data_IF_582066594752
#
_entry.id   IF_582066594752
#
_cell.length_a   1.000
_cell.length_b   1.000
_cell.length_c   1.000
_cell.angle_alpha   90.00
_cell.angle_beta   90.00
_cell.angle_gamma   90.00
#
_symmetry.space_group_name_H-M   'P 1'
#
loop_
_entity.id
_entity.type
_entity.pdbx_description
1 polymer ?
#
# COMPACT_ATOMS: atom_id res chain seq x y z
N UNK A 1 -40.39 -11.93 -2.68
CA UNK A 1 -39.79 -10.46 -3.19
C UNK A 1 -39.72 -9.79 -1.86
N UNK A 2 -40.47 -9.44 -0.66
CA UNK A 2 -40.18 -8.96 0.35
C UNK A 2 -39.15 -9.24 1.08
N UNK A 3 -39.66 -10.34 1.56
CA UNK A 3 -38.88 -11.67 2.12
C UNK A 3 -37.27 -11.83 1.82
N UNK A 4 -37.16 -11.76 0.50
CA UNK A 4 -35.90 -11.99 -0.30
C UNK A 4 -35.18 -10.70 -0.14
N UNK A 5 -35.22 -9.61 -0.54
CA UNK A 5 -34.86 -7.96 -0.18
C UNK A 5 -34.47 -8.25 1.30
N UNK A 6 -35.21 -8.35 2.53
CA UNK A 6 -34.93 -8.52 4.22
C UNK A 6 -33.94 -9.31 4.36
N UNK A 7 -33.86 -10.70 3.86
CA UNK A 7 -32.51 -11.38 3.74
C UNK A 7 -31.52 -10.68 3.53
N UNK A 8 -31.57 -10.57 2.33
CA UNK A 8 -30.03 -9.73 1.59
C UNK A 8 -29.84 -8.35 2.64
N UNK A 9 -30.22 -7.73 3.22
CA UNK A 9 -30.45 -6.60 4.23
C UNK A 9 -29.67 -7.16 5.38
N UNK A 10 -30.00 -8.08 5.86
CA UNK A 10 -29.90 -8.97 7.37
C UNK A 10 -28.59 -9.76 6.65
N UNK A 11 -28.06 -10.22 6.25
CA UNK A 11 -26.77 -10.32 5.43
C UNK A 11 -25.87 -9.68 5.04
N UNK A 12 -26.41 -8.35 4.57
CA UNK A 12 -25.51 -7.73 4.08
C UNK A 12 -24.71 -6.58 5.82
N UNK A 13 -25.69 -6.77 6.24
CA UNK A 13 -25.79 -6.05 8.08
C UNK A 13 -24.93 -6.75 8.73
N UNK A 14 -24.53 -8.41 8.66
CA UNK A 14 -23.62 -9.43 9.02
C UNK A 14 -22.57 -9.72 8.63
N UNK A 15 -22.58 -8.93 7.52
CA UNK A 15 -21.11 -8.73 6.77
C UNK A 15 -20.36 -7.84 7.14
N UNK A 16 -21.19 -6.78 6.73
CA UNK A 16 -20.44 -5.29 7.28
C UNK A 16 -19.73 -5.26 9.20
N UNK A 17 -20.74 -5.72 9.63
CA UNK A 17 -20.35 -5.82 11.19
C UNK A 17 -18.78 -7.14 11.39
N UNK A 18 -19.29 -8.43 10.69
CA UNK A 18 -18.02 -8.81 10.58
C UNK A 18 -17.01 -7.88 9.65
N UNK A 19 -16.90 -7.34 8.52
CA UNK A 19 -15.71 -7.13 7.78
C UNK A 19 -15.17 -5.82 8.95
N UNK A 20 -16.06 -4.91 9.57
CA UNK A 20 -15.58 -3.76 10.50
C UNK A 20 -14.41 -4.46 11.93
N UNK A 21 -15.52 -5.50 12.31
CA UNK A 21 -14.63 -6.49 13.34
C UNK A 21 -13.00 -6.77 12.87
N UNK A 22 -13.29 -7.55 11.95
CA UNK A 22 -12.12 -8.64 11.47
C UNK A 22 -11.04 -7.04 11.01
N UNK A 23 -11.45 -6.02 10.36
CA UNK A 23 -10.21 -5.72 9.85
C UNK A 23 -9.68 -4.31 11.23
N UNK A 24 -10.82 -4.27 12.01
CA UNK A 24 -9.69 -3.63 13.61
C UNK A 24 -9.33 -4.87 14.37
N UNK A 25 -9.42 -5.89 14.08
CA UNK A 25 -8.68 -6.98 14.59
C UNK A 25 -7.26 -7.04 13.84
N UNK A 26 -7.52 -7.20 12.32
CA UNK A 26 -6.34 -7.15 11.50
C UNK A 26 -5.46 -5.88 11.26
N UNK A 27 -6.16 -4.54 11.55
CA UNK A 27 -5.34 -3.69 11.97
C UNK A 27 -5.35 -2.40 11.46
N UNK A 28 -5.08 -1.38 11.96
CA UNK A 28 -5.34 0.64 11.45
C UNK A 28 -4.03 0.70 10.66
N UNK A 29 -2.92 -0.40 10.37
CA UNK A 29 -1.72 -0.02 8.99
C UNK A 29 -1.94 -0.34 8.03
N UNK A 30 -3.17 -1.06 7.36
CA UNK A 30 -3.25 -1.09 6.21
C UNK A 30 -3.61 0.09 5.54
N UNK A 31 -4.02 0.79 6.07
CA UNK A 31 -4.95 1.70 5.08
C UNK A 31 -3.97 3.05 5.31
N UNK A 32 -2.59 2.97 5.98
CA UNK A 32 -1.85 4.26 5.84
C UNK A 32 -0.81 4.11 4.44
N UNK A 33 -0.49 2.97 3.96
CA UNK A 33 0.65 2.79 2.80
C UNK A 33 0.00 1.05 2.63
N UNK A 34 -1.10 0.53 1.67
CA UNK A 34 -1.18 -0.22 1.48
C UNK A 34 -0.38 -0.66 0.35
N UNK A 35 0.21 -1.79 0.75
CA UNK A 35 1.08 -2.47 -0.62
C UNK A 35 0.31 -3.38 -1.37
N UNK A 36 0.86 -3.07 -2.18
CA UNK A 36 0.18 -4.77 -3.68
C UNK A 36 -0.72 -5.45 -2.92
N UNK A 37 -0.11 -6.23 -2.19
CA UNK A 37 -0.89 -7.40 -1.42
C UNK A 37 -1.68 -7.16 -0.48
N UNK A 38 -2.12 -5.69 -0.07
CA UNK A 38 -3.45 -5.50 0.52
C UNK A 38 -4.66 -4.98 -0.50
N UNK A 39 -3.56 -4.80 -1.74
CA UNK A 39 -4.69 -4.44 -2.66
C UNK A 39 -5.50 -5.52 -3.07
N UNK A 40 -4.85 -6.72 -3.72
CA UNK A 40 -4.93 -7.98 -3.43
C UNK A 40 -6.37 -8.60 -2.64
N UNK A 41 -5.67 -8.27 -1.62
CA UNK A 41 -6.52 -9.16 -0.59
C UNK A 41 -8.13 -8.19 -0.19
N UNK A 42 -7.78 -7.05 -0.27
CA UNK A 42 -9.43 -6.35 -0.22
C UNK A 42 -10.33 -6.40 -1.96
N UNK A 43 -9.50 -6.69 -2.95
CA UNK A 43 -10.28 -7.16 -4.33
C UNK A 43 -10.72 -8.71 -3.86
N UNK A 44 -10.12 -9.55 -3.28
CA UNK A 44 -10.70 -11.15 -3.20
C UNK A 44 -11.63 -11.09 -1.97
N UNK A 45 -11.37 -10.43 -0.98
CA UNK A 45 -12.44 -10.68 0.34
C UNK A 45 -13.83 -9.44 -0.58
N UNK A 46 -13.41 -8.55 -1.02
CA UNK A 46 -14.69 -7.81 -1.91
C UNK A 46 -15.73 -8.83 -2.47
N UNK A 47 -15.06 -9.86 -3.34
CA UNK A 47 -15.83 -10.59 -4.46
C UNK A 47 -16.45 -12.03 -3.65
N UNK A 48 -15.28 -12.33 -2.25
CA UNK A 48 -16.21 -13.85 -1.49
C UNK A 48 -16.98 -13.06 -0.68
N UNK A 49 -17.12 -11.64 -0.30
CA UNK A 49 -18.67 -11.07 0.27
C UNK A 49 -19.70 -10.76 -0.02
N UNK A 50 -19.23 -10.46 -1.59
CA UNK A 50 -20.88 -10.05 -2.37
C UNK A 50 -21.14 -11.26 -2.72
N UNK A 51 -20.57 -12.82 -2.53
CA UNK A 51 -21.20 -13.85 -2.87
C UNK A 51 -22.23 -14.17 -1.81
N UNK A 52 -21.45 -13.91 -0.40
CA UNK A 52 -22.41 -14.26 0.77
C UNK A 52 -23.42 -12.87 0.95
N UNK A 53 -23.63 -11.50 0.33
CA UNK A 53 -24.74 -10.98 0.22
C UNK A 53 -25.58 -11.14 -0.39
N UNK A 54 -25.79 -11.34 -1.38
CA UNK A 54 -26.40 -11.48 -2.78
C UNK A 54 -26.59 -12.70 -3.63
N UNK A 55 -25.68 -13.82 -2.99
CA UNK A 55 -25.64 -14.71 -3.66
C UNK A 55 -26.65 -15.92 -3.51
N UNK A 56 -27.28 -16.53 -4.61
CA UNK A 56 -28.68 -17.21 -4.84
C UNK A 56 -28.72 -18.34 -3.54
N UNK A 57 -27.53 -19.29 -3.13
CA UNK A 57 -27.77 -20.02 -2.41
C UNK A 57 -26.82 -20.17 -0.94
N UNK A 58 -27.71 -19.93 0.19
CA UNK A 58 -26.98 -20.82 1.68
C UNK A 58 -25.22 -19.88 2.11
N UNK A 59 -25.31 -18.94 1.52
CA UNK A 59 -23.84 -18.62 1.21
C UNK A 59 -23.37 -17.10 2.52
N UNK A 60 -24.09 -17.20 3.12
CA UNK A 60 -23.47 -16.08 4.00
C UNK A 60 -21.97 -16.95 4.74
N UNK A 61 -22.45 -17.79 5.08
CA UNK A 61 -21.38 -18.48 5.80
C UNK A 61 -19.97 -19.21 5.19
N UNK A 62 -20.58 -19.25 3.90
CA UNK A 62 -19.23 -19.31 2.54
C UNK A 62 -18.39 -18.39 2.47
N UNK A 63 -19.13 -17.24 2.08
CA UNK A 63 -18.35 -15.84 2.17
C UNK A 63 -17.73 -15.04 3.47
N UNK A 64 -18.31 -15.69 4.85
CA UNK A 64 -17.63 -15.05 6.22
C UNK A 64 -16.48 -16.38 5.92
N UNK A 65 -16.77 -17.48 5.80
CA UNK A 65 -15.01 -18.13 6.04
C UNK A 65 -14.00 -18.35 4.92
N UNK A 66 -14.64 -17.99 3.83
CA UNK A 66 -13.71 -17.58 2.70
C UNK A 66 -12.47 -16.13 3.47
N UNK A 67 -13.63 -15.07 3.78
CA UNK A 67 -13.19 -14.07 4.16
C UNK A 67 -12.16 -14.06 5.57
N UNK A 68 -12.53 -14.85 6.22
CA UNK A 68 -11.73 -15.46 7.47
C UNK A 68 -10.38 -16.12 7.03
N UNK A 69 -10.55 -17.22 6.07
CA UNK A 69 -9.06 -17.61 5.52
C UNK A 69 -8.28 -16.53 5.02
N UNK A 70 -8.64 -15.78 4.05
CA UNK A 70 -8.40 -14.86 3.64
C UNK A 70 -7.12 -13.73 4.32
N UNK A 71 -8.17 -13.14 5.48
CA UNK A 71 -7.33 -12.53 6.52
C UNK A 71 -6.40 -13.26 7.22
N UNK A 72 -6.87 -14.64 7.35
CA UNK A 72 -5.74 -15.27 8.61
C UNK A 72 -4.49 -16.07 7.77
N UNK A 73 -4.47 -16.03 6.26
CA UNK A 73 -3.54 -16.16 5.55
C UNK A 73 -2.70 -14.97 5.40
N UNK A 74 -3.63 -13.86 5.08
CA UNK A 74 -2.67 -12.61 5.21
C UNK A 74 -1.81 -12.34 6.46
N UNK A 75 -2.50 -12.62 7.23
CA UNK A 75 -2.10 -12.66 8.35
C UNK A 75 -0.53 -13.54 8.93
N UNK A 76 -0.51 -14.39 8.21
CA UNK A 76 0.40 -15.32 8.45
C UNK A 76 1.45 -15.55 7.57
N UNK A 77 0.75 -14.59 6.46
CA UNK A 77 2.24 -14.42 5.12
C UNK A 77 2.94 -13.06 5.93
N UNK A 78 2.18 -12.07 6.65
CA UNK A 78 2.54 -10.77 6.62
C UNK A 78 3.71 -10.97 7.70
N UNK A 79 2.92 -11.93 9.14
CA UNK A 79 4.14 -12.09 10.39
C UNK A 79 5.34 -13.43 9.62
N UNK A 80 5.53 -14.09 8.97
CA UNK A 80 6.50 -14.45 7.94
C UNK A 80 7.05 -14.10 7.25
N UNK A 81 7.02 -13.06 6.23
CA UNK A 81 7.38 -12.17 5.94
C UNK A 81 8.87 -11.36 6.81
N UNK A 82 7.99 -10.59 7.99
CA UNK A 82 8.71 -9.54 8.63
C UNK A 82 9.34 -10.97 9.55
N UNK A 83 9.57 -11.88 9.41
CA UNK A 83 10.35 -12.97 10.45
C UNK A 83 11.63 -13.30 9.99
N UNK A 84 11.54 -13.61 8.37
CA UNK A 84 12.45 -14.28 7.47
C UNK A 84 12.55 -12.80 6.35
N UNK A 85 13.78 -12.53 5.75
CA UNK A 85 14.08 -11.96 5.86
C UNK A 85 14.32 -12.09 3.92
N UNK A 86 14.53 -13.54 3.37
CA UNK A 86 14.11 -13.63 2.48
C UNK A 86 12.72 -13.96 1.97
N UNK A 87 11.77 -13.80 2.37
CA UNK A 87 10.32 -13.95 2.10
C UNK A 87 10.15 -12.54 2.25
N UNK A 88 10.66 -11.54 3.08
CA UNK A 88 10.42 -10.13 2.85
C UNK A 88 10.92 -9.68 1.58
N UNK A 89 12.56 -10.10 0.95
CA UNK A 89 12.87 -9.66 -0.10
C UNK A 89 12.48 -10.40 -1.21
N UNK A 90 11.12 -11.10 -1.49
CA UNK A 90 10.65 -11.91 -2.22
C UNK A 90 9.02 -11.20 -2.43
N UNK A 91 8.74 -10.92 -1.69
CA UNK A 91 7.35 -10.61 -1.03
C UNK A 91 7.11 -8.66 -0.94
N UNK A 92 8.08 -8.22 -0.44
CA UNK A 92 8.22 -6.43 -0.23
C UNK A 92 9.38 -6.08 -1.28
N UNK A 93 9.16 -5.30 -1.85
CA UNK A 93 10.15 -4.42 -2.85
C UNK A 93 10.96 -3.84 -1.50
N UNK A 94 12.19 -3.28 -2.00
CA UNK A 94 12.76 -2.66 -0.67
C UNK A 94 13.17 -1.07 -1.59
N UNK A 95 13.28 -0.04 -1.05
CA UNK A 95 13.56 0.89 -1.42
C UNK A 95 14.62 0.66 -2.02
N UNK A 96 14.63 1.13 -3.26
CA UNK A 96 16.41 0.84 -3.92
C UNK A 96 17.33 2.25 -3.74
N UNK A 97 18.34 2.15 -3.76
CA UNK A 97 19.05 3.62 -3.69
C UNK A 97 19.45 3.91 -5.33
N UNK A 98 19.20 4.97 -5.84
CA UNK A 98 19.48 5.30 -7.47
C UNK A 98 20.83 6.22 -7.79
N UNK A 99 20.45 7.37 -6.39
CA UNK A 99 21.41 7.92 -6.62
C UNK A 99 22.37 8.23 -4.84
N UNK A 100 23.35 8.12 -4.91
CA UNK A 100 24.29 8.25 -3.63
C UNK A 100 25.36 9.54 -3.76
N UNK A 101 25.22 10.27 -2.72
CA UNK A 101 26.28 12.12 -3.07
C UNK A 101 26.54 12.12 -4.25
N UNK A 102 25.42 12.28 -5.43
CA UNK A 102 25.63 12.53 -6.89
C UNK A 102 26.05 12.04 -7.42
N UNK A 103 26.29 9.91 -7.26
CA UNK A 103 27.14 9.30 -7.55
C UNK A 103 25.55 8.32 -8.45
N UNK A 104 25.89 7.98 -9.32
CA UNK A 104 24.41 7.10 -10.03
C UNK A 104 24.90 5.56 -9.53
N UNK A 105 23.87 4.59 -9.14
CA UNK A 105 23.93 3.65 -9.58
C UNK A 105 22.94 2.63 -10.60
N UNK A 106 24.24 3.15 -11.24
CA UNK A 106 23.87 2.06 -12.62
C UNK A 106 24.05 0.59 -12.80
N UNK A 107 23.98 -0.02 -11.84
CA UNK A 107 23.13 -1.30 -11.40
C UNK A 107 21.60 -1.38 -10.76
N UNK A 108 21.69 -0.82 -10.05
CA UNK A 108 20.39 -0.26 -9.76
C UNK A 108 19.36 0.17 -10.75
N UNK A 109 19.78 1.48 -11.29
CA UNK A 109 19.20 1.99 -12.73
C UNK A 109 18.86 0.72 -13.91
N UNK A 110 19.83 -0.20 -14.23
CA UNK A 110 19.54 -0.82 -15.02
C UNK A 110 18.82 -1.79 -14.66
N UNK A 111 18.83 -2.36 -13.25
CA UNK A 111 17.87 -3.59 -12.65
C UNK A 111 16.51 -3.51 -12.78
N UNK A 112 16.53 -2.12 -12.57
CA UNK A 112 14.91 -1.37 -12.13
C UNK A 112 14.62 -0.83 -13.55
N UNK A 113 15.04 -0.37 -14.77
CA UNK A 113 14.94 -0.46 -16.15
C UNK A 113 14.31 1.00 -15.95
N UNK A 114 15.28 1.98 -15.29
CA UNK A 114 14.83 3.52 -14.76
C UNK A 114 15.56 3.96 -15.87
N UNK A 115 14.97 5.04 -16.89
CA UNK A 115 15.91 6.06 -17.74
C UNK A 115 16.13 7.04 -16.84
N UNK A 116 17.16 7.61 -17.77
CA UNK A 116 18.11 8.77 -17.57
C UNK A 116 17.07 9.74 -17.10
N UNK A 117 16.02 9.86 -18.31
CA UNK A 117 14.87 10.57 -18.40
C UNK A 117 13.75 11.10 -17.24
N UNK A 118 13.56 10.15 -17.00
CA UNK A 118 12.58 9.44 -15.64
C UNK A 118 13.66 10.66 -14.63
N UNK A 119 14.76 9.89 -14.20
CA UNK A 119 15.50 10.48 -13.03
C UNK A 119 15.84 12.10 -12.90
N UNK A 120 15.40 12.59 -14.43
CA UNK A 120 15.99 13.95 -14.20
C UNK A 120 14.71 14.14 -14.12
N UNK A 121 13.38 14.01 -14.85
CA UNK A 121 12.31 14.64 -14.79
C UNK A 121 11.92 14.55 -12.73
N UNK A 122 12.26 13.35 -12.02
CA UNK A 122 11.91 13.54 -10.64
C UNK A 122 13.09 14.35 -9.76
N UNK A 123 14.31 14.38 -10.56
CA UNK A 123 14.48 15.40 -9.72
C UNK A 123 14.22 16.85 -9.68
N UNK A 124 14.25 16.97 -11.36
CA UNK A 124 13.56 18.39 -11.61
C UNK A 124 12.15 18.94 -10.83
N UNK A 125 11.44 18.06 -10.69
CA UNK A 125 10.43 17.92 -9.35
C UNK A 125 10.35 18.10 -7.91
N UNK A 126 11.60 17.81 -7.70
CA UNK A 126 12.02 18.63 -6.44
C UNK A 126 13.31 19.39 -6.18
N UNK A 127 13.63 20.16 -7.74
CA UNK A 127 14.20 21.44 -8.00
C UNK A 127 15.50 21.43 -8.15
N UNK A 128 15.59 20.50 -8.46
CA UNK A 128 17.25 19.68 -8.62
C UNK A 128 17.95 19.71 -10.28
N UNK A 129 18.85 20.71 -10.40
CA UNK A 129 19.35 20.24 -12.03
C UNK A 129 20.60 19.39 -12.02
N UNK A 130 21.73 19.41 -11.31
CA UNK A 130 22.70 18.05 -11.40
C UNK A 130 22.38 17.05 -10.67
N UNK A 131 22.77 16.12 -11.28
CA UNK A 131 22.85 14.89 -9.91
C UNK A 131 23.98 14.85 -8.92
N UNK A 132 25.08 15.88 -9.15
CA UNK A 132 26.06 16.33 -7.89
C UNK A 132 25.32 17.01 -7.03
N UNK A 133 24.00 17.68 -7.04
CA UNK A 133 23.14 18.22 -5.98
C UNK A 133 22.54 17.48 -5.53
N UNK A 134 22.60 15.89 -5.29
CA UNK A 134 21.70 14.75 -4.89
C UNK A 134 22.90 14.34 -3.50
N UNK A 135 21.98 14.32 -2.70
CA UNK A 135 22.15 13.47 -1.56
C UNK A 135 22.16 12.45 -1.68
N UNK A 136 20.97 12.18 -1.69
CA UNK A 136 19.93 10.63 -1.30
C UNK A 136 19.04 10.69 -2.34
N UNK A 137 18.77 9.60 -3.16
CA UNK A 137 17.86 9.73 -4.31
C UNK A 137 17.50 7.57 -4.59
N UNK A 138 16.30 7.86 -4.75
CA UNK A 138 15.62 6.15 -3.65
C UNK A 138 14.55 6.14 -4.59
N UNK A 139 14.63 4.50 -5.33
CA UNK A 139 13.03 4.55 -5.87
C UNK A 139 12.36 4.05 -4.41
N UNK A 140 11.06 4.34 -4.23
CA UNK A 140 10.41 4.17 -3.03
C UNK A 140 9.27 2.95 -3.15
N UNK A 141 8.90 1.61 -2.93
CA UNK A 141 7.90 0.82 -2.36
C UNK A 141 6.57 0.93 -3.52
N UNK A 142 6.38 2.24 -3.22
CA UNK A 142 5.04 2.74 -3.71
C UNK A 142 5.22 3.32 -5.62
N UNK A 143 6.57 2.72 -5.83
CA UNK A 143 7.33 3.18 -7.31
C UNK A 143 7.06 4.67 -7.07
N UNK A 144 7.33 5.75 -6.34
CA UNK A 144 7.82 7.03 -6.38
C UNK A 144 9.55 7.22 -6.28
N UNK A 145 9.41 8.19 -6.63
CA UNK A 145 11.42 8.90 -6.45
C UNK A 145 11.45 9.45 -5.05
N UNK A 146 12.28 9.32 -4.32
CA UNK A 146 12.27 10.58 -3.57
C UNK A 146 14.08 10.86 -3.42
N UNK A 147 13.97 12.40 -3.03
CA UNK A 147 15.22 12.92 -3.19
C UNK A 147 15.40 13.88 -2.39
N UNK A 148 16.62 13.28 -2.02
CA UNK A 148 17.37 14.19 -0.66
C UNK A 148 18.20 15.25 -1.47
N UNK A 149 18.48 16.65 -1.29
CA UNK A 149 19.38 17.43 -1.96
C UNK A 149 20.39 17.44 -1.04
N UNK A 150 22.10 17.64 -1.65
CA UNK A 150 23.18 17.86 -0.98
C UNK A 150 23.08 19.40 -0.65
N UNK A 151 22.59 19.87 0.27
CA UNK A 151 22.85 21.07 0.81
C UNK A 151 23.68 21.80 1.64
N UNK A 152 24.74 22.74 1.18
CA UNK A 152 25.87 23.13 1.72
C UNK A 152 25.03 24.34 3.08
N UNK A 153 24.04 25.05 2.52
CA UNK A 153 23.62 26.26 3.28
C UNK A 153 22.52 26.50 3.43
N UNK A 154 21.42 25.82 2.90
CA UNK A 154 20.10 25.80 3.46
C UNK A 154 18.93 24.64 2.94
N UNK A 155 18.82 24.00 4.07
CA UNK A 155 17.89 22.52 4.25
C UNK A 155 16.74 23.13 4.02
N UNK A 156 16.11 22.88 2.03
CA UNK A 156 15.05 23.14 1.96
C UNK A 156 14.68 21.72 2.12
N UNK A 157 14.14 20.94 2.81
CA UNK A 157 13.82 19.90 2.95
C UNK A 157 12.10 20.13 2.12
N UNK A 158 11.88 19.63 1.06
CA UNK A 158 10.62 19.50 0.22
C UNK A 158 9.82 19.13 1.10
N UNK A 159 9.20 19.71 2.14
CA UNK A 159 8.32 18.81 2.70
C UNK A 159 6.75 19.07 1.91
N UNK A 160 7.25 17.76 1.30
CA UNK A 160 6.06 16.69 0.88
C UNK A 160 4.49 16.94 1.64
N UNK A 161 3.87 17.80 1.83
CA UNK A 161 2.75 18.24 2.65
C UNK A 161 1.69 17.26 1.88
N UNK A 162 1.88 16.38 2.59
CA UNK A 162 0.85 15.13 2.85
C UNK A 162 -0.41 16.16 2.81
N UNK A 163 -1.47 15.94 1.99
CA UNK A 163 -2.76 17.09 2.11
C UNK A 163 -3.68 16.24 2.86
N UNK A 164 -3.56 15.90 4.12
CA UNK A 164 -4.00 15.69 5.68
C UNK A 164 -5.05 16.57 5.46
N UNK A 165 -6.36 16.24 4.70
CA UNK A 165 -7.97 16.66 5.09
C UNK A 165 -8.16 16.81 6.40
N UNK A 166 -7.76 17.29 7.51
CA UNK A 166 -8.14 17.34 8.98
C UNK A 166 -9.79 18.53 8.48
N UNK A 167 -10.54 17.79 8.40
CA UNK A 167 -11.86 18.88 8.50
C UNK A 167 -12.27 19.21 9.91
N UNK A 168 -11.79 19.90 10.31
CA UNK A 168 -12.21 20.13 11.69
C UNK A 168 -14.12 20.18 11.98
N UNK A 169 -13.76 19.31 12.67
CA UNK A 169 -15.07 19.37 13.86
C UNK A 169 -14.99 20.30 14.70
N UNK A 170 -15.18 21.64 14.74
CA UNK A 170 -15.57 22.52 16.00
C UNK A 170 -16.71 21.55 17.11
N UNK A 171 -16.40 21.41 18.14
CA UNK A 171 -17.47 21.79 19.14
C UNK A 171 -16.30 22.49 20.36
#
# INVERSE_FOLDING_TARGET
MLYSYLDIILRSLAVYFFMTIALRIFGKKELSQLNTADIILILLISNSVQNAMVGPDTSLWGGLVAALALFVINFIIKKLTHKYKILNDLLLDKPEILIHDGKLDFKALSKLDISNDELKEAMREHGLEHFTDVKLCMLEIDGTISVISEDKKHLKQTHYKRKHNHKNFRK
#
